data_IF_030511940931
#
_entry.id   IF_030511940931
#
_cell.length_a   1.000
_cell.length_b   1.000
_cell.length_c   1.000
_cell.angle_alpha   90.00
_cell.angle_beta   90.00
_cell.angle_gamma   90.00
#
_symmetry.space_group_name_H-M   'P 1'
#
loop_
_entity.id
_entity.type
_entity.pdbx_description
1 polymer ?
#
# COMPACT_ATOMS: atom_id res chain seq x y z
N UNK A 1 -16.48 -2.13 -6.70
CA UNK A 1 -15.50 -3.18 -7.37
C UNK A 1 -15.42 -4.14 -6.50
N UNK A 2 -15.43 -5.21 -6.61
CA UNK A 2 -15.23 -6.33 -5.22
C UNK A 2 -13.86 -6.79 -5.30
N UNK A 3 -13.45 -7.10 -3.95
CA UNK A 3 -11.78 -7.16 -3.61
C UNK A 3 -11.78 -8.39 -2.88
N UNK A 4 -11.32 -9.64 -3.83
CA UNK A 4 -11.32 -10.93 -2.81
C UNK A 4 -9.98 -10.72 -2.08
N UNK A 5 -10.54 -10.73 -0.73
CA UNK A 5 -9.14 -10.37 0.10
C UNK A 5 -8.93 -12.06 0.97
N UNK A 6 -9.49 -13.17 0.41
CA UNK A 6 -9.59 -14.47 0.98
C UNK A 6 -8.03 -15.02 0.74
N UNK A 7 -7.28 -14.37 0.05
CA UNK A 7 -6.09 -14.65 -0.42
C UNK A 7 -5.27 -14.13 0.87
N UNK A 8 -4.81 -15.06 2.04
CA UNK A 8 -3.89 -14.65 2.87
C UNK A 8 -2.60 -15.28 2.51
N UNK A 9 -2.13 -15.97 1.24
CA UNK A 9 -1.18 -16.04 0.73
C UNK A 9 -0.15 -15.03 0.00
N UNK A 10 -1.07 -14.09 0.09
CA UNK A 10 -0.30 -12.96 -0.67
C UNK A 10 -0.04 -11.95 0.74
N UNK A 11 0.12 -12.75 1.71
CA UNK A 11 1.37 -11.78 3.06
C UNK A 11 2.32 -11.70 2.55
N UNK A 12 2.96 -10.72 3.13
CA UNK A 12 4.32 -10.32 2.47
C UNK A 12 4.76 -9.28 3.28
N UNK A 13 6.16 -9.20 3.33
CA UNK A 13 6.47 -8.26 3.99
C UNK A 13 6.94 -6.74 3.51
N UNK A 14 6.52 -5.86 3.89
CA UNK A 14 6.60 -4.90 3.34
C UNK A 14 8.12 -4.46 2.43
N UNK A 15 8.44 -4.76 2.81
CA UNK A 15 10.29 -4.65 2.15
C UNK A 15 9.95 -5.41 0.71
N UNK A 16 9.04 -6.00 0.92
CA UNK A 16 9.04 -7.34 -0.27
C UNK A 16 8.48 -5.85 -1.42
N UNK A 17 7.77 -5.76 -1.08
CA UNK A 17 6.94 -4.57 -2.31
C UNK A 17 8.27 -3.37 -2.94
N UNK A 18 7.64 -3.17 -4.02
CA UNK A 18 8.09 -2.35 -4.77
C UNK A 18 7.48 -0.93 -4.84
N UNK A 19 7.91 0.23 -4.94
CA UNK A 19 7.48 1.64 -4.99
C UNK A 19 6.45 1.26 -6.32
N UNK A 20 4.94 1.55 -5.71
CA UNK A 20 3.88 1.73 -6.71
C UNK A 20 2.68 0.76 -6.50
N UNK A 21 3.55 0.06 -5.42
CA UNK A 21 2.77 -1.25 -5.28
C UNK A 21 2.02 -1.44 -4.12
N UNK A 22 0.49 -1.91 -4.63
CA UNK A 22 -0.32 -1.47 -4.06
C UNK A 22 -0.94 -2.58 -2.96
N UNK A 23 -1.40 -2.22 -1.24
CA UNK A 23 -1.10 -3.22 -0.42
C UNK A 23 -2.45 -3.10 0.34
N UNK A 24 -3.05 -3.94 0.93
CA UNK A 24 -4.22 -3.96 2.05
C UNK A 24 -3.28 -3.76 3.12
N UNK A 25 -3.69 -2.57 4.36
CA UNK A 25 -3.39 -2.74 5.70
C UNK A 25 -4.60 -2.92 6.15
N UNK A 26 -4.90 -3.87 6.73
CA UNK A 26 -6.01 -3.77 7.94
C UNK A 26 -6.85 -3.20 7.09
N UNK A 27 -7.73 -3.34 6.28
CA UNK A 27 -8.77 -2.62 5.31
C UNK A 27 -8.42 -1.35 4.89
N UNK A 28 -7.45 -0.95 4.81
CA UNK A 28 -6.91 0.02 4.28
C UNK A 28 -5.97 -0.18 3.05
N UNK A 29 -7.02 0.85 1.89
CA UNK A 29 -5.79 0.38 0.78
C UNK A 29 -5.29 1.45 0.57
N UNK A 30 -3.25 1.00 0.22
CA UNK A 30 -2.29 1.95 0.65
C UNK A 30 -1.46 1.66 -0.62
N UNK A 31 -0.63 2.29 -1.19
CA UNK A 31 0.54 2.35 -1.89
C UNK A 31 1.82 2.51 -1.38
N UNK A 32 2.82 1.50 -1.81
CA UNK A 32 4.04 1.58 -1.44
C UNK A 32 4.46 3.11 -2.57
N UNK A 33 5.47 3.82 -1.46
CA UNK A 33 5.62 5.09 -2.29
C UNK A 33 7.44 5.47 -2.05
N UNK A 34 7.97 5.92 -2.64
CA UNK A 34 9.16 6.48 -2.17
C UNK A 34 8.92 7.24 -0.93
N UNK A 35 9.99 6.69 -0.05
CA UNK A 35 10.66 7.16 1.20
C UNK A 35 10.25 8.54 1.48
N UNK A 36 9.39 9.57 1.91
CA UNK A 36 9.67 11.08 2.43
C UNK A 36 9.95 11.41 3.47
N UNK A 37 10.87 12.55 3.98
CA UNK A 37 11.01 12.62 5.22
C UNK A 37 10.49 14.06 5.83
N UNK A 38 10.20 14.02 6.88
CA UNK A 38 9.86 15.49 7.13
C UNK A 38 10.60 16.35 7.52
N UNK A 39 10.10 17.60 8.34
CA UNK A 39 10.92 17.91 8.65
C UNK A 39 11.51 17.62 10.19
N UNK A 40 11.21 16.81 10.92
CA UNK A 40 11.34 16.30 11.96
C UNK A 40 12.09 14.88 11.60
N UNK A 41 12.43 14.60 10.82
CA UNK A 41 13.38 13.13 10.36
C UNK A 41 12.42 11.70 10.27
N UNK A 42 10.92 11.96 10.26
CA UNK A 42 10.52 10.76 10.28
C UNK A 42 9.99 10.87 8.63
N UNK A 43 10.15 9.04 8.58
CA UNK A 43 9.94 9.42 7.00
C UNK A 43 8.86 7.64 7.29
N UNK A 44 7.81 8.63 5.66
CA UNK A 44 7.04 7.81 5.56
C UNK A 44 7.25 6.79 4.04
N UNK A 45 6.45 6.18 3.88
CA UNK A 45 6.65 5.07 2.97
C UNK A 45 5.17 4.33 2.35
N UNK A 46 4.33 4.89 2.76
CA UNK A 46 2.89 4.17 2.56
C UNK A 46 2.35 5.54 2.33
N UNK A 47 0.66 5.46 1.42
CA UNK A 47 -0.07 6.02 1.44
C UNK A 47 -1.06 5.81 0.98
N UNK A 48 -2.36 6.46 1.94
CA UNK A 48 -3.26 5.70 1.76
C UNK A 48 -4.56 6.46 0.68
N UNK A 49 -4.73 5.34 -0.19
CA UNK A 49 -5.36 5.42 -1.66
C UNK A 49 -6.35 6.20 -1.59
N UNK A 50 -6.88 6.10 -0.33
CA UNK A 50 -8.72 7.50 -0.24
C UNK A 50 -8.21 8.63 0.28
N UNK A 51 -7.86 8.57 1.11
CA UNK A 51 -7.28 10.21 2.46
C UNK A 51 -6.53 10.60 1.66
N UNK A 52 -5.07 10.19 1.22
CA UNK A 52 -3.64 10.36 1.07
C UNK A 52 -3.18 11.15 2.21
N UNK A 53 -3.42 9.77 3.18
CA UNK A 53 -2.98 10.23 4.41
C UNK A 53 -1.23 9.12 4.30
N UNK A 54 -0.43 9.58 4.75
CA UNK A 54 1.13 8.75 4.71
C UNK A 54 1.53 8.20 5.69
N UNK A 55 1.75 7.04 5.93
CA UNK A 55 1.95 6.14 7.31
C UNK A 55 3.39 5.92 6.83
N UNK A 56 4.30 5.64 8.13
CA UNK A 56 5.00 5.02 8.47
C UNK A 56 5.24 3.28 8.41
N UNK A 57 6.03 2.74 7.47
CA UNK A 57 5.81 0.56 7.52
C UNK A 57 7.42 0.37 7.61
N UNK A 58 7.70 -0.49 8.63
CA UNK A 58 8.99 -1.14 8.89
C UNK A 58 9.39 -2.28 8.07
N UNK A 59 10.38 -2.79 7.26
CA UNK A 59 10.56 -3.76 6.42
C UNK A 59 10.25 -4.75 6.67
N UNK A 60 9.78 -5.30 7.93
CA UNK A 60 9.31 -6.89 8.54
C UNK A 60 7.66 -6.19 8.67
N UNK A 61 6.90 -5.16 8.13
CA UNK A 61 6.01 -5.33 8.43
C UNK A 61 5.07 -6.00 7.78
N UNK A 62 4.29 -6.83 7.80
CA UNK A 62 3.26 -8.16 6.71
C UNK A 62 2.17 -7.20 6.60
N UNK A 63 2.25 -7.29 5.10
CA UNK A 63 0.92 -6.33 4.41
C UNK A 63 0.28 -7.35 3.44
N UNK A 64 -0.77 -6.84 3.21
CA UNK A 64 -1.64 -7.91 1.95
C UNK A 64 -0.96 -7.20 0.64
N UNK A 65 -0.69 -8.17 -0.46
CA UNK A 65 -0.20 -7.38 -1.46
C UNK A 65 -0.85 -7.45 -2.38
N UNK A 66 -2.17 -6.98 -2.88
CA UNK A 66 -3.18 -6.92 -3.89
C UNK A 66 -2.07 -6.84 -5.75
N UNK A 67 -1.73 -7.66 -6.03
CA UNK A 67 -1.26 -8.41 -7.15
C UNK A 67 -1.73 -8.01 -8.16
N UNK A 68 -2.07 -6.92 -9.16
CA UNK A 68 -1.77 -7.24 -10.65
C UNK A 68 -3.44 -7.15 -10.80
N UNK A 69 -4.71 -7.04 -9.96
CA UNK A 69 -5.74 -7.35 -9.92
C UNK A 69 -6.59 -6.49 -10.11
N UNK A 70 -6.00 -5.52 -9.36
CA UNK A 70 -6.95 -3.99 -9.37
C UNK A 70 -6.58 -3.02 -10.26
N UNK A 71 -7.64 -2.86 -11.30
CA UNK A 71 -7.40 -2.49 -12.58
C UNK A 71 -7.88 -0.98 -12.29
N UNK A 72 -6.80 -0.31 -11.49
CA UNK A 72 -7.04 1.54 -11.00
C UNK A 72 -7.16 2.16 -11.87
N UNK A 73 -6.48 1.73 -12.84
CA UNK A 73 -7.27 2.97 -14.37
C UNK A 73 -8.85 3.25 -14.14
N UNK A 74 -9.34 2.07 -13.99
CA UNK A 74 -10.72 1.92 -14.52
C UNK A 74 -11.26 2.70 -13.80
N UNK A 75 -10.66 2.75 -12.34
CA UNK A 75 -11.67 3.79 -11.12
C UNK A 75 -11.42 5.01 -11.29
N UNK A 76 -10.16 5.11 -12.01
CA UNK A 76 -9.84 6.75 -12.45
C UNK A 76 -10.66 7.45 -13.81
N UNK A 77 -11.48 8.17 -13.38
CA UNK A 77 -12.46 8.55 -14.85
C UNK A 77 -12.24 10.00 -14.69
N UNK A 78 -11.59 10.31 -14.12
CA UNK A 78 -11.47 11.97 -14.37
C UNK A 78 -10.41 12.30 -15.38
#
# INVERSE_FOLDING_TARGET
MKVNFSDEKNLIPFEKLSNGDVFLDDSVICMKIEPIRDRYGDIYNGVDLRSGEVYMYNDDNTVVALVGELNISRVLPC
#
